data_IF_019799321557
#
_entry.id   IF_019799321557
#
_cell.length_a   1.000
_cell.length_b   1.000
_cell.length_c   1.000
_cell.angle_alpha   90.00
_cell.angle_beta   90.00
_cell.angle_gamma   90.00
#
_symmetry.space_group_name_H-M   'P 1'
#
loop_
_entity.id
_entity.type
_entity.pdbx_description
1 polymer ?
#
# COMPACT_ATOMS: atom_id res chain seq x y z
N UNK A 1 -19.73 -11.60 -17.37
CA UNK A 1 -18.90 -10.60 -15.97
C UNK A 1 -17.27 -10.21 -16.14
N UNK A 2 -17.15 -9.81 -16.70
CA UNK A 2 -15.86 -9.92 -17.43
C UNK A 2 -14.86 -9.29 -15.87
N UNK A 3 -13.93 -10.34 -15.62
CA UNK A 3 -12.36 -10.06 -15.06
C UNK A 3 -11.30 -9.38 -15.61
N UNK A 4 -10.45 -8.56 -14.93
CA UNK A 4 -9.25 -8.09 -16.00
C UNK A 4 -8.44 -8.79 -16.00
N UNK A 5 -7.54 -8.58 -17.28
CA UNK A 5 -6.79 -10.05 -17.87
C UNK A 5 -5.28 -9.13 -18.18
N UNK A 6 -5.37 -7.53 -18.02
CA UNK A 6 -4.27 -7.24 -18.74
C UNK A 6 -3.60 -6.14 -17.20
N UNK A 7 -2.58 -5.70 -16.72
CA UNK A 7 -2.05 -4.78 -15.77
C UNK A 7 -0.83 -4.33 -16.08
N UNK A 8 -0.74 -2.96 -15.60
CA UNK A 8 0.77 -2.06 -15.68
C UNK A 8 1.17 -1.39 -14.07
N UNK A 9 1.54 -2.19 -13.44
CA UNK A 9 2.20 -1.85 -12.10
C UNK A 9 3.43 -0.63 -12.22
N UNK A 10 3.26 0.40 -11.75
CA UNK A 10 4.08 1.80 -11.75
C UNK A 10 4.79 1.80 -10.08
N UNK A 11 6.29 1.65 -10.26
CA UNK A 11 6.90 1.44 -8.95
C UNK A 11 7.43 -0.17 -8.75
N UNK A 12 8.64 -0.26 -8.33
CA UNK A 12 8.98 -1.26 -7.94
C UNK A 12 9.46 -1.71 -6.16
N UNK A 13 9.04 -1.18 -5.65
CA UNK A 13 9.01 -1.03 -4.03
C UNK A 13 8.25 -2.22 -3.21
N UNK A 14 8.01 -1.45 -1.45
CA UNK A 14 7.76 -3.01 -0.99
C UNK A 14 6.29 -3.55 -1.48
N UNK A 15 5.57 -3.05 -2.43
CA UNK A 15 4.00 -3.55 -2.55
C UNK A 15 4.08 -3.30 -4.45
N UNK A 16 5.13 -3.00 -5.17
CA UNK A 16 5.00 -2.54 -6.78
C UNK A 16 5.61 -4.33 -7.14
N UNK A 17 6.49 -5.15 -6.63
CA UNK A 17 7.30 -6.02 -6.82
C UNK A 17 6.31 -7.10 -6.29
N UNK A 18 6.28 -7.34 -5.35
CA UNK A 18 4.91 -8.58 -4.80
C UNK A 18 3.74 -8.44 -5.73
N UNK A 19 3.10 -7.43 -5.69
CA UNK A 19 1.62 -7.23 -6.49
C UNK A 19 2.41 -8.24 -7.70
N UNK A 20 3.22 -7.46 -8.58
CA UNK A 20 3.51 -7.91 -10.00
C UNK A 20 3.63 -9.55 -10.13
N UNK A 21 4.44 -10.14 -9.27
CA UNK A 21 4.42 -11.55 -9.17
C UNK A 21 3.33 -12.17 -8.95
N UNK A 22 2.36 -11.81 -8.14
CA UNK A 22 1.12 -12.04 -7.51
C UNK A 22 -0.04 -12.08 -8.89
N UNK A 23 0.16 -11.31 -9.41
CA UNK A 23 -0.89 -10.98 -10.98
C UNK A 23 -0.55 -12.01 -11.29
N UNK A 24 1.06 -11.85 -12.12
CA UNK A 24 1.29 -13.20 -12.81
C UNK A 24 1.22 -14.68 -12.76
N UNK A 25 1.05 -15.10 -11.47
CA UNK A 25 0.96 -15.92 -10.71
C UNK A 25 -0.23 -16.58 -11.34
N UNK A 26 -1.40 -15.46 -11.22
CA UNK A 26 -2.89 -15.68 -11.66
C UNK A 26 -3.07 -16.08 -13.62
N UNK A 27 -1.78 -15.73 -13.95
CA UNK A 27 -1.75 -16.06 -15.70
C UNK A 27 -2.11 -15.22 -16.37
N UNK A 28 -2.14 -13.82 -15.80
CA UNK A 28 -2.50 -12.08 -16.37
C UNK A 28 -1.06 -11.51 -17.12
N UNK A 29 -1.68 -10.66 -18.11
CA UNK A 29 -0.50 -10.10 -18.90
C UNK A 29 0.23 -8.71 -17.79
N UNK A 30 0.98 -8.53 -17.13
CA UNK A 30 1.51 -7.46 -16.61
C UNK A 30 2.63 -6.76 -17.00
N UNK A 31 3.07 -5.11 -17.17
CA UNK A 31 4.33 -5.29 -17.58
C UNK A 31 4.86 -3.89 -15.90
N UNK A 32 5.93 -3.71 -15.90
CA UNK A 32 6.51 -3.16 -14.91
C UNK A 32 7.08 -1.87 -15.17
N UNK A 33 6.25 -0.57 -15.09
CA UNK A 33 6.86 0.71 -15.48
C UNK A 33 7.67 1.60 -14.09
N UNK A 34 8.62 1.79 -13.99
CA UNK A 34 10.19 1.99 -12.83
C UNK A 34 10.68 3.40 -13.53
N UNK A 35 10.96 4.22 -12.74
CA UNK A 35 11.71 5.18 -12.78
C UNK A 35 13.39 5.14 -13.25
N UNK A 36 13.76 5.44 -14.39
CA UNK A 36 15.27 5.37 -14.81
C UNK A 36 16.27 4.65 -13.55
N UNK A 37 16.92 3.93 -13.07
CA UNK A 37 17.72 3.64 -11.79
C UNK A 37 16.68 3.32 -10.88
N UNK A 38 15.25 3.35 -10.92
CA UNK A 38 14.92 2.79 -9.69
C UNK A 38 14.52 0.94 -9.94
N UNK A 39 14.72 0.25 -10.29
CA UNK A 39 14.99 -0.93 -11.08
C UNK A 39 16.68 -1.67 -10.82
N UNK A 40 17.25 -1.60 -9.91
CA UNK A 40 18.52 -2.56 -9.92
C UNK A 40 18.32 -4.08 -10.42
N UNK A 41 19.31 -4.85 -11.07
CA UNK A 41 19.05 -6.10 -10.85
C UNK A 41 18.89 -7.03 -9.99
N UNK A 42 18.75 -6.17 -8.88
CA UNK A 42 18.31 -7.33 -7.94
C UNK A 42 16.84 -7.23 -7.86
N UNK A 43 15.88 -6.13 -8.18
CA UNK A 43 14.52 -6.12 -8.45
C UNK A 43 14.14 -7.16 -9.72
N UNK A 44 15.05 -6.89 -10.69
CA UNK A 44 14.87 -7.04 -12.36
C UNK A 44 14.66 -9.02 -12.11
N UNK A 45 16.02 -9.89 -11.35
CA UNK A 45 15.73 -10.94 -10.80
C UNK A 45 14.64 -11.73 -10.17
N UNK A 46 14.39 -10.37 -9.42
CA UNK A 46 13.27 -10.79 -8.13
C UNK A 46 11.73 -11.12 -8.77
N UNK A 47 11.72 -10.45 -10.24
CA UNK A 47 10.14 -10.39 -11.08
C UNK A 47 10.53 -11.63 -11.70
N UNK A 48 9.32 -12.78 -11.82
CA UNK A 48 9.18 -13.19 -13.22
C UNK A 48 9.93 -12.91 -14.52
N UNK A 49 10.16 -13.72 -15.19
CA UNK A 49 11.46 -13.36 -16.69
C UNK A 49 10.17 -12.86 -17.32
N UNK A 50 8.97 -13.46 -18.15
CA UNK A 50 7.96 -13.41 -18.64
C UNK A 50 7.68 -11.34 -18.22
N UNK A 51 7.76 -10.73 -17.40
CA UNK A 51 7.30 -9.36 -17.14
C UNK A 51 8.32 -8.56 -17.64
N UNK A 52 7.46 -7.53 -18.42
CA UNK A 52 8.16 -6.33 -19.18
C UNK A 52 8.48 -5.49 -18.18
N UNK A 53 10.02 -4.96 -18.58
CA UNK A 53 9.88 -3.90 -17.34
C UNK A 53 10.94 -2.76 -17.94
N UNK A 54 10.16 -1.57 -17.92
CA UNK A 54 10.40 -0.53 -18.88
C UNK A 54 10.55 1.04 -17.44
N UNK A 55 12.32 1.23 -18.30
CA UNK A 55 12.36 2.21 -17.08
C UNK A 55 12.17 3.66 -17.95
N UNK A 56 11.19 4.51 -17.64
CA UNK A 56 10.74 5.80 -18.21
C UNK A 56 10.52 6.44 -17.19
N UNK A 57 10.54 7.63 -17.23
CA UNK A 57 10.32 8.85 -16.83
C UNK A 57 8.45 8.90 -16.50
N UNK A 58 8.14 9.13 -15.40
CA UNK A 58 6.78 8.81 -15.28
C UNK A 58 5.87 10.00 -15.57
N UNK A 59 6.78 11.28 -15.86
CA UNK A 59 6.31 12.47 -16.30
C UNK A 59 6.08 12.71 -18.00
N UNK A 60 6.92 11.64 -18.81
CA UNK A 60 6.60 11.40 -20.02
C UNK A 60 5.04 10.72 -20.58
N UNK A 61 4.22 11.43 -20.39
CA UNK A 61 2.96 10.96 -21.04
C UNK A 61 3.04 10.57 -21.79
N UNK A 62 3.20 10.89 -22.96
CA UNK A 62 3.20 10.00 -24.65
C UNK A 62 3.98 8.66 -24.46
N UNK A 63 4.89 8.58 -23.56
CA UNK A 63 5.69 7.00 -23.67
C UNK A 63 5.16 6.27 -22.64
N UNK A 64 4.53 6.87 -21.60
CA UNK A 64 3.31 5.71 -20.84
C UNK A 64 2.35 5.76 -21.63
N UNK A 65 1.34 6.51 -22.45
CA UNK A 65 0.32 6.32 -23.25
C UNK A 65 0.67 4.95 -24.04
N UNK A 66 1.78 5.27 -24.77
CA UNK A 66 1.96 4.37 -25.85
C UNK A 66 2.34 2.69 -25.33
N UNK A 67 2.81 2.78 -24.37
CA UNK A 67 3.19 1.20 -23.36
C UNK A 67 1.65 0.37 -22.70
N UNK A 68 1.21 1.26 -22.24
CA UNK A 68 -0.49 1.56 -21.84
C UNK A 68 -1.47 0.97 -23.28
N UNK A 69 -1.15 1.10 -24.20
CA UNK A 69 -1.89 0.90 -25.35
C UNK A 69 -1.34 -0.45 -26.04
N UNK A 70 -0.09 -0.32 -26.37
CA UNK A 70 0.59 -1.25 -26.92
C UNK A 70 0.30 -2.23 -26.21
N UNK A 71 0.21 -2.79 -24.78
CA UNK A 71 -0.19 -3.58 -24.11
C UNK A 71 -1.71 -4.00 -23.79
N UNK A 72 -2.70 -3.27 -24.47
CA UNK A 72 -3.99 -3.03 -24.33
C UNK A 72 -4.26 -3.52 -21.90
N UNK A 73 -3.44 -2.45 -21.77
CA UNK A 73 -3.92 -2.40 -20.17
C UNK A 73 -4.80 -2.27 -19.79
N UNK A 74 -5.66 -2.91 -18.74
CA UNK A 74 -7.08 -2.85 -18.18
C UNK A 74 -7.35 -1.95 -17.20
N UNK A 75 -5.99 -2.30 -16.61
CA UNK A 75 -5.97 -1.96 -14.65
C UNK A 75 -4.49 -1.13 -14.81
N UNK A 76 -4.39 -0.01 -14.34
CA UNK A 76 -3.18 0.73 -13.59
C UNK A 76 -3.12 0.56 -12.07
N UNK A 77 -1.90 0.11 -11.26
CA UNK A 77 -1.72 -0.08 -9.96
C UNK A 77 -0.36 1.38 -10.00
N UNK A 78 -0.83 1.93 -9.06
CA UNK A 78 0.11 2.82 -8.50
C UNK A 78 0.78 2.55 -7.36
N UNK A 79 2.08 2.33 -7.40
CA UNK A 79 2.88 1.69 -5.98
C UNK A 79 3.92 3.33 -5.83
N UNK A 80 3.76 4.14 -6.28
CA UNK A 80 5.10 5.11 -6.33
C UNK A 80 4.64 5.65 -4.97
N UNK A 81 5.40 6.50 -4.28
CA UNK A 81 4.87 7.60 -3.17
C UNK A 81 4.22 8.11 -3.21
N UNK A 82 3.37 8.06 -2.54
CA UNK A 82 2.08 8.88 -2.05
C UNK A 82 2.38 10.41 -2.22
N UNK A 83 3.56 10.51 -1.62
CA UNK A 83 4.21 11.74 -1.19
C UNK A 83 3.79 13.02 -3.47
N UNK A 84 4.06 11.88 -3.78
CA UNK A 84 4.39 12.34 -5.35
C UNK A 84 2.71 12.37 -6.12
N UNK A 85 2.19 13.25 -5.42
CA UNK A 85 0.48 13.20 -5.99
C UNK A 85 0.62 14.20 -7.45
N UNK A 86 1.30 14.92 -7.65
CA UNK A 86 1.39 15.32 -9.19
C UNK A 86 1.77 14.63 -10.21
N UNK A 87 2.27 13.41 -9.99
CA UNK A 87 2.78 12.31 -10.83
C UNK A 87 1.59 11.27 -11.19
N UNK A 88 1.01 11.06 -9.87
CA UNK A 88 -0.12 9.86 -9.43
C UNK A 88 -1.29 10.58 -10.24
N UNK A 89 -1.61 12.12 -10.35
CA UNK A 89 -2.91 12.45 -11.10
C UNK A 89 -2.46 13.00 -12.33
N UNK A 90 -1.28 12.87 -13.11
CA UNK A 90 -0.91 12.94 -14.27
C UNK A 90 -0.86 11.84 -14.72
N UNK A 91 -0.43 10.31 -13.78
CA UNK A 91 -0.32 9.45 -14.42
C UNK A 91 -2.18 8.68 -14.07
N UNK A 92 -2.94 8.85 -13.59
CA UNK A 92 -4.77 8.82 -14.21
C UNK A 92 -5.04 9.14 -15.27
N UNK A 93 -4.44 10.93 -15.54
CA UNK A 93 -4.87 11.24 -16.84
C UNK A 93 -4.82 10.98 -17.79
N UNK A 94 -3.19 9.89 -18.16
CA UNK A 94 -2.87 9.39 -18.77
C UNK A 94 -3.13 7.63 -19.09
N UNK A 95 -2.85 7.17 -18.15
CA UNK A 95 -4.38 5.74 -18.37
C UNK A 95 -5.42 6.02 -18.66
N UNK A 96 -6.73 6.64 -18.36
CA UNK A 96 -7.92 7.43 -19.10
C UNK A 96 -7.26 7.66 -20.62
N UNK A 97 -6.72 8.16 -21.09
CA UNK A 97 -6.45 8.48 -22.10
C UNK A 97 -5.76 7.72 -22.99
N UNK A 98 -5.22 6.64 -22.37
CA UNK A 98 -4.54 5.42 -23.11
C UNK A 98 -6.09 4.40 -23.38
N UNK A 99 -6.97 4.64 -22.52
CA UNK A 99 -8.34 3.28 -22.67
C UNK A 99 -8.25 2.76 -21.68
N UNK A 100 -7.73 2.49 -20.35
CA UNK A 100 -7.81 2.26 -18.89
C UNK A 100 -9.09 2.03 -18.07
N UNK A 101 -9.80 0.80 -17.89
CA UNK A 101 -11.01 1.20 -17.23
C UNK A 101 -10.93 0.95 -15.49
N UNK A 102 -9.90 0.63 -14.98
CA UNK A 102 -9.62 0.87 -13.67
C UNK A 102 -8.49 1.29 -13.34
N UNK A 103 -8.16 2.53 -12.67
CA UNK A 103 -6.71 2.72 -11.30
C UNK A 103 -6.66 2.12 -9.81
N UNK A 104 -5.59 2.16 -9.35
CA UNK A 104 -5.56 1.69 -7.93
C UNK A 104 -4.80 2.82 -7.89
N UNK A 105 -4.99 3.69 -6.92
CA UNK A 105 -4.20 4.72 -6.36
C UNK A 105 -3.09 3.61 -5.51
N UNK A 106 -2.07 4.74 -5.12
CA UNK A 106 -1.00 4.30 -4.08
C UNK A 106 -1.24 4.59 -2.40
N UNK A 107 -2.28 4.14 -2.07
CA UNK A 107 -3.16 4.33 -1.00
C UNK A 107 -3.09 3.07 0.07
N UNK A 108 -1.82 2.21 -0.29
CA UNK A 108 -1.46 0.79 0.69
C UNK A 108 -1.34 0.87 1.62
N UNK A 109 -2.26 2.22 2.64
CA UNK A 109 -1.74 2.72 4.50
C UNK A 109 -3.28 2.59 5.11
N UNK A 110 -3.23 4.06 5.68
CA UNK A 110 -4.10 3.82 6.76
C UNK A 110 -5.28 4.77 5.89
N UNK A 111 -6.72 4.47 6.34
CA UNK A 111 -8.10 4.41 5.89
C UNK A 111 -8.02 6.49 5.45
N UNK A 112 -7.86 6.42 4.16
CA UNK A 112 -7.93 7.83 3.81
C UNK A 112 -9.35 8.60 3.21
N UNK A 113 -10.72 7.56 3.61
CA UNK A 113 -11.56 7.56 2.99
C UNK A 113 -12.60 8.63 3.73
N UNK A 114 -13.74 9.44 3.29
CA UNK A 114 -14.54 10.77 3.96
C UNK A 114 -13.49 11.62 4.74
N UNK A 115 -11.80 11.51 4.28
CA UNK A 115 -11.11 12.96 4.52
C UNK A 115 -11.45 14.30 3.82
N UNK A 116 -11.48 14.94 4.28
CA UNK A 116 -11.90 16.42 3.28
C UNK A 116 -10.46 17.32 3.23
N UNK A 117 -10.41 18.57 2.73
CA UNK A 117 -9.11 19.12 2.65
C UNK A 117 -7.96 18.79 1.66
N UNK A 118 -6.41 19.43 2.11
CA UNK A 118 -5.78 19.34 1.14
C UNK A 118 -4.32 18.53 0.77
N UNK A 119 -5.10 16.79 1.31
CA UNK A 119 -4.06 15.97 1.69
C UNK A 119 -3.44 15.60 0.69
N UNK A 120 -2.81 14.91 0.50
CA UNK A 120 -2.05 14.33 -1.22
C UNK A 120 -3.16 13.20 -1.71
N UNK A 121 -3.77 11.71 -1.04
CA UNK A 121 -4.52 11.21 -0.77
C UNK A 121 -5.61 11.14 -1.58
N UNK A 122 -6.36 12.46 -0.75
CA UNK A 122 -7.84 13.18 -1.50
C UNK A 122 -7.54 13.75 -2.24
N UNK A 123 -6.53 14.82 -3.07
CA UNK A 123 -6.46 15.16 -4.18
C UNK A 123 -5.93 14.15 -5.33
N UNK A 124 -5.73 12.74 -5.18
CA UNK A 124 -5.54 12.15 -6.24
C UNK A 124 -7.40 11.38 -6.52
N UNK A 125 -7.91 11.15 -5.49
CA UNK A 125 -9.36 10.56 -5.70
C UNK A 125 -10.19 11.60 -5.96
N UNK A 126 -10.00 12.77 -5.39
CA UNK A 126 -10.92 14.54 -6.39
C UNK A 126 -10.32 14.55 -8.10
N UNK A 127 -9.18 13.94 -8.42
CA UNK A 127 -8.96 14.06 -9.45
C UNK A 127 -9.18 12.88 -10.45
N UNK A 128 -9.65 11.36 -9.96
CA UNK A 128 -10.02 10.24 -10.06
C UNK A 128 -11.85 10.51 -11.01
N UNK A 129 -12.34 11.22 -9.90
CA UNK A 129 -13.37 11.83 -10.15
C UNK A 129 -14.18 12.69 -11.06
N UNK A 130 -13.15 13.69 -11.11
CA UNK A 130 -12.97 14.61 -12.30
C UNK A 130 -12.98 14.24 -13.51
N UNK A 131 -12.14 13.36 -13.87
CA UNK A 131 -11.92 12.03 -14.75
C UNK A 131 -13.06 11.55 -14.95
N UNK A 132 -13.68 11.53 -13.85
CA UNK A 132 -14.56 10.15 -14.63
C UNK A 132 -13.65 8.53 -14.91
N UNK A 133 -12.39 8.28 -14.21
CA UNK A 133 -11.75 7.20 -14.55
C UNK A 133 -12.39 6.54 -12.56
N UNK A 134 -12.92 5.29 -13.15
CA UNK A 134 -13.16 4.42 -12.13
C UNK A 134 -11.86 4.00 -11.34
N UNK A 135 -11.91 3.56 -10.15
CA UNK A 135 -10.64 3.38 -8.97
C UNK A 135 -11.33 2.78 -8.23
N UNK A 136 -9.95 1.48 -7.34
CA UNK A 136 -10.38 0.64 -6.21
C UNK A 136 -9.45 1.10 -5.39
N UNK A 137 -9.42 1.19 -3.82
CA UNK A 137 -8.51 2.10 -2.87
C UNK A 137 -8.71 0.46 -2.35
N UNK A 138 -6.93 0.38 -1.45
CA UNK A 138 -6.75 -0.71 -0.67
C UNK A 138 -6.00 -0.35 0.53
N UNK A 139 -6.72 -0.26 2.11
CA UNK A 139 -6.39 0.23 3.27
C UNK A 139 -5.70 -0.94 3.83
N UNK A 140 -4.12 -1.38 4.10
CA UNK A 140 -3.29 -1.82 4.84
C UNK A 140 -3.11 -1.68 6.01
N UNK A 141 -3.31 -0.93 6.54
CA UNK A 141 -2.75 -0.26 7.99
C UNK A 141 -1.22 0.00 8.12
N UNK A 142 -0.01 -0.71 9.13
CA UNK A 142 0.84 -0.46 8.79
C UNK A 142 1.43 -1.97 8.30
N UNK A 143 2.67 -1.96 7.66
CA UNK A 143 3.62 -3.07 7.29
C UNK A 143 4.23 -4.01 8.03
N UNK A 144 3.82 -5.13 8.06
CA UNK A 144 4.75 -5.94 9.20
C UNK A 144 5.72 -5.63 9.23
N UNK A 145 6.53 -5.03 7.65
CA UNK A 145 7.91 -5.50 7.33
C UNK A 145 8.76 -3.98 8.04
N UNK A 146 7.90 -2.91 8.60
CA UNK A 146 8.34 -1.97 8.35
C UNK A 146 8.55 -1.69 10.31
N UNK A 147 7.74 -2.79 11.35
CA UNK A 147 8.06 -2.57 12.53
C UNK A 147 9.37 -1.97 13.68
N UNK A 148 10.47 -3.45 12.89
CA UNK A 148 11.69 -2.92 13.42
C UNK A 148 12.59 -1.23 13.34
N UNK A 149 11.94 -0.78 12.32
CA UNK A 149 12.19 0.90 12.00
C UNK A 149 11.32 1.45 12.73
N UNK A 150 10.16 1.10 12.47
CA UNK A 150 9.01 2.26 12.98
C UNK A 150 9.15 2.07 14.73
N UNK A 151 9.67 1.45 15.20
CA UNK A 151 9.71 1.27 16.94
C UNK A 151 11.39 1.38 16.92
N UNK A 152 12.00 1.47 16.50
CA UNK A 152 13.59 1.70 16.57
C UNK A 152 14.20 0.95 16.99
N UNK A 153 13.46 -0.97 17.21
CA UNK A 153 13.95 -2.37 17.68
C UNK A 153 15.29 -2.71 16.94
N UNK A 154 15.21 -2.25 15.73
CA UNK A 154 16.55 -2.51 14.57
C UNK A 154 17.76 -1.64 15.07
N UNK A 155 17.64 -0.50 16.16
CA UNK A 155 18.76 0.02 16.45
C UNK A 155 19.11 -0.23 18.01
N UNK A 156 17.88 -0.64 18.95
CA UNK A 156 18.65 -1.04 19.94
C UNK A 156 18.13 -2.31 20.77
N UNK A 157 17.15 -3.11 19.80
CA UNK A 157 16.41 -4.30 20.14
C UNK A 157 14.95 -3.95 21.01
N UNK A 158 14.79 -2.90 21.19
CA UNK A 158 13.96 -2.40 22.41
C UNK A 158 12.44 -2.48 21.12
N UNK A 159 11.55 -2.10 22.07
CA UNK A 159 10.10 -1.21 21.59
C UNK A 159 9.92 -0.19 22.25
N UNK A 160 10.39 0.85 21.14
CA UNK A 160 10.37 2.71 21.39
C UNK A 160 9.08 2.94 21.41
N UNK A 161 8.50 3.32 21.78
CA UNK A 161 6.84 4.51 21.64
C UNK A 161 6.89 5.99 22.09
N UNK A 162 6.24 6.53 21.13
CA UNK A 162 5.87 8.13 21.40
C UNK A 162 4.44 7.64 21.56
N UNK A 163 3.76 8.77 23.25
CA UNK A 163 2.21 8.46 23.51
C UNK A 163 2.66 7.61 24.61
N UNK A 164 0.97 6.70 24.41
CA UNK A 164 0.76 5.74 25.18
C UNK A 164 0.92 4.55 24.53
N UNK A 165 0.94 4.04 23.21
CA UNK A 165 1.20 2.83 22.68
C UNK A 165 -0.34 2.14 22.62
N UNK A 166 -1.27 2.46 23.34
CA UNK A 166 -2.41 1.26 23.68
C UNK A 166 -3.69 1.49 22.74
N UNK A 167 -3.12 2.24 21.63
CA UNK A 167 -4.71 2.35 20.32
C UNK A 167 -4.26 1.26 19.40
N UNK A 168 -5.26 0.78 18.93
CA UNK A 168 -5.17 -0.79 17.82
C UNK A 168 -4.57 -0.38 16.80
N UNK A 169 -4.11 -1.07 15.89
CA UNK A 169 -3.58 -0.62 14.88
C UNK A 169 -3.53 -2.25 13.93
N UNK A 170 -4.01 -1.97 12.88
CA UNK A 170 -3.94 -3.30 11.57
C UNK A 170 -2.43 -3.38 11.16
N UNK A 171 -1.91 -4.41 11.27
CA UNK A 171 -1.10 -4.57 10.99
C UNK A 171 -1.05 -5.47 9.61
N UNK A 172 0.15 -5.21 8.70
CA UNK A 172 -0.47 -6.28 6.86
C UNK A 172 0.88 -6.43 6.62
N UNK A 173 0.96 -8.17 6.04
CA UNK A 173 2.51 -8.49 5.13
C UNK A 173 2.12 -7.83 4.23
N UNK A 174 3.10 -7.10 3.47
CA UNK A 174 3.26 -6.86 1.91
C UNK A 174 3.09 -7.90 1.12
N UNK A 175 3.48 -9.39 1.20
CA UNK A 175 2.61 -10.02 0.04
C UNK A 175 1.44 -10.36 0.07
N UNK A 176 0.89 -10.33 1.64
CA UNK A 176 -0.67 -10.58 1.88
C UNK A 176 -1.78 -9.67 1.03
N UNK A 177 -1.19 -8.16 1.06
CA UNK A 177 -1.47 -7.10 0.97
C UNK A 177 -1.51 -7.23 -0.87
N UNK A 178 -0.45 -7.62 -1.31
CA UNK A 178 0.01 -8.04 -2.67
C UNK A 178 -0.64 -9.62 -3.38
N UNK A 179 -1.16 -10.44 -2.64
CA UNK A 179 -1.97 -11.50 -3.15
C UNK A 179 -3.53 -11.48 -3.05
N UNK A 180 -3.91 -10.21 -2.06
CA UNK A 180 -5.26 -10.13 -2.21
C UNK A 180 -5.58 -8.46 -3.00
N UNK A 181 -4.73 -7.71 -3.29
CA UNK A 181 -5.13 -6.89 -4.30
C UNK A 181 -5.16 -7.54 -5.97
N UNK A 182 -3.78 -8.81 -6.15
CA UNK A 182 -4.04 -9.78 -7.11
C UNK A 182 -5.40 -10.78 -7.30
N UNK A 183 -6.08 -10.92 -6.16
CA UNK A 183 -7.04 -11.51 -5.93
C UNK A 183 -8.21 -11.55 -6.68
N UNK A 184 -8.68 -9.84 -5.86
CA UNK A 184 -9.83 -9.27 -6.07
C UNK A 184 -9.66 -8.76 -7.52
N UNK A 185 -8.78 -8.11 -8.01
CA UNK A 185 -8.39 -7.68 -9.67
C UNK A 185 -9.17 -8.41 -10.53
N UNK A 186 -8.45 -9.71 -10.40
CA UNK A 186 -8.82 -11.16 -11.02
C UNK A 186 -9.94 -11.87 -11.10
N UNK A 187 -10.43 -12.09 -9.74
CA UNK A 187 -11.35 -12.69 -9.68
C UNK A 187 -12.50 -12.03 -9.13
N UNK A 188 -12.79 -10.56 -8.95
CA UNK A 188 -14.01 -10.23 -8.81
C UNK A 188 -15.03 -9.59 -10.51
N UNK A 189 -15.67 -9.37 -10.48
CA UNK A 189 -16.34 -9.07 -11.57
C UNK A 189 -16.31 -7.18 -11.65
N UNK A 190 -16.02 -6.83 -13.20
CA UNK A 190 -14.91 -5.56 -13.01
C UNK A 190 -15.87 -4.34 -11.90
N UNK A 191 -17.05 -4.40 -12.55
CA UNK A 191 -18.04 -3.34 -11.86
C UNK A 191 -18.06 -3.48 -10.34
N UNK A 192 -17.78 -4.70 -9.55
CA UNK A 192 -17.38 -4.93 -8.63
C UNK A 192 -16.30 -4.29 -7.82
N UNK A 193 -15.33 -3.46 -8.25
CA UNK A 193 -14.25 -2.58 -8.17
C UNK A 193 -14.23 -0.90 -8.48
N UNK A 194 -15.40 -1.00 -9.27
CA UNK A 194 -15.31 0.46 -8.92
C UNK A 194 -15.78 1.37 -7.59
N UNK A 195 -15.14 2.40 -7.72
CA UNK A 195 -15.15 3.25 -6.60
C UNK A 195 -15.28 2.81 -5.26
N UNK A 196 -14.48 0.89 -5.50
CA UNK A 196 -14.63 0.44 -4.16
C UNK A 196 -13.58 0.50 -3.29
N UNK A 197 -13.70 0.42 -1.60
CA UNK A 197 -12.65 0.20 -0.90
C UNK A 197 -12.82 -1.05 -0.21
N UNK A 198 -11.57 -1.26 0.08
CA UNK A 198 -10.90 -2.83 0.12
C UNK A 198 -10.35 -2.33 1.99
N UNK A 199 -10.46 -3.03 2.67
CA UNK A 199 -9.82 -2.51 4.18
C UNK A 199 -9.45 -4.10 4.88
N UNK A 200 -8.29 -4.27 4.66
CA UNK A 200 -7.29 -5.37 5.29
C UNK A 200 -6.72 -5.47 6.81
N UNK A 201 -6.53 -6.34 7.28
CA UNK A 201 -5.74 -6.66 8.50
C UNK A 201 -5.22 -7.81 8.73
N UNK A 202 -3.90 -7.99 8.50
CA UNK A 202 -2.93 -9.58 8.78
C UNK A 202 -3.35 -9.71 10.36
N UNK A 203 -3.02 -8.74 11.20
CA UNK A 203 -2.66 -8.95 12.66
C UNK A 203 -3.25 -7.26 13.21
N UNK A 204 -4.16 -7.62 14.26
CA UNK A 204 -4.24 -6.53 15.10
C UNK A 204 -3.42 -6.29 16.54
N UNK A 205 -2.90 -5.02 16.89
CA UNK A 205 -1.92 -5.29 18.01
C UNK A 205 -2.15 -3.13 18.19
N UNK A 206 -1.28 -3.64 19.73
CA UNK A 206 -0.97 -1.94 19.92
C UNK A 206 0.50 -1.91 19.60
N UNK A 207 0.87 -0.75 19.72
CA UNK A 207 2.56 -0.65 19.87
C UNK A 207 3.18 -1.16 21.07
N UNK A 208 2.09 -0.76 22.20
CA UNK A 208 3.06 -1.77 22.95
C UNK A 208 3.10 -3.46 23.40
N UNK A 209 1.97 -3.73 22.54
CA UNK A 209 1.97 -5.24 22.21
C UNK A 209 3.49 -5.76 21.80
N UNK A 210 3.67 -5.06 21.04
CA UNK A 210 4.45 -5.31 20.55
C UNK A 210 5.76 -5.62 20.91
N UNK A 211 5.90 -5.51 22.34
CA UNK A 211 7.16 -5.67 22.91
C UNK A 211 6.86 -6.98 23.64
N UNK A 212 5.88 -7.10 24.04
CA UNK A 212 5.06 -8.85 24.54
C UNK A 212 5.66 -9.65 23.29
N UNK A 213 5.19 -9.49 21.75
CA UNK A 213 4.85 -10.05 20.49
C UNK A 213 6.96 -10.48 20.43
N UNK A 214 7.40 -9.78 20.74
CA UNK A 214 8.99 -9.61 20.38
C UNK A 214 9.70 -9.99 21.28
N UNK A 215 9.37 -10.56 23.00
CA UNK A 215 9.94 -10.58 24.10
C UNK A 215 10.86 -10.06 24.23
N UNK A 216 10.42 -8.80 24.35
CA UNK A 216 10.98 -7.41 25.34
C UNK A 216 10.82 -6.39 25.66
N UNK A 217 11.36 -5.50 26.50
CA UNK A 217 10.74 -3.80 26.94
C UNK A 217 10.25 -3.11 26.09
N UNK A 218 8.91 -2.50 26.23
CA UNK A 218 8.52 -1.20 25.68
C UNK A 218 9.33 -0.23 26.52
N UNK A 219 9.39 0.77 25.89
CA UNK A 219 10.31 2.53 26.31
C UNK A 219 9.61 3.32 25.45
N UNK A 220 9.02 4.21 26.92
CA UNK A 220 8.11 5.54 26.15
C UNK A 220 9.38 6.88 26.33
N UNK A 221 9.22 6.95 24.71
CA UNK A 221 9.98 7.48 24.10
C UNK A 221 9.50 9.07 23.66
N UNK A 222 10.54 10.87 23.22
CA UNK A 222 9.88 11.70 22.77
C UNK A 222 10.44 11.62 21.42
N UNK A 223 11.40 10.63 21.54
CA UNK A 223 11.80 10.15 19.29
C UNK A 223 12.55 8.70 19.38
N UNK A 224 11.94 8.55 18.11
CA UNK A 224 12.47 6.80 17.69
C UNK A 224 13.90 7.02 17.76
N UNK A 225 14.72 6.19 18.09
CA UNK A 225 15.83 5.95 17.69
C UNK A 225 16.17 5.54 16.35
N UNK A 226 17.01 6.35 15.48
CA UNK A 226 17.33 5.68 14.31
C UNK A 226 18.95 5.70 14.22
N UNK A 227 19.28 5.10 13.48
CA UNK A 227 21.09 4.70 13.02
C UNK A 227 21.13 6.35 12.81
N UNK A 228 22.34 7.08 13.39
CA UNK A 228 23.05 8.33 13.16
C UNK A 228 23.11 8.71 11.55
N UNK A 229 23.38 7.88 10.67
CA UNK A 229 23.13 8.35 8.87
C UNK A 229 21.74 8.37 8.84
N UNK A 230 20.76 8.60 9.42
CA UNK A 230 19.63 8.67 8.94
C UNK A 230 18.75 9.53 10.03
N UNK A 231 19.38 10.67 11.26
CA UNK A 231 18.85 11.25 12.28
C UNK A 231 18.33 12.29 11.70
N UNK A 232 17.43 12.79 12.16
CA UNK A 232 16.28 13.82 12.05
C UNK A 232 15.31 13.05 11.23
N UNK A 233 15.30 13.17 9.48
CA UNK A 233 14.56 12.89 8.67
C UNK A 233 13.15 12.03 9.33
N UNK A 234 13.97 10.43 9.10
CA UNK A 234 13.44 9.17 9.01
C UNK A 234 13.33 9.13 10.83
N UNK A 235 13.47 9.63 11.81
CA UNK A 235 13.15 9.44 13.22
C UNK A 235 11.76 10.25 13.44
N UNK A 236 11.20 11.87 12.36
CA UNK A 236 10.07 12.18 12.14
C UNK A 236 9.07 11.69 11.78
N UNK A 237 9.56 11.27 10.62
CA UNK A 237 8.58 9.87 9.88
C UNK A 237 7.74 8.92 11.24
N UNK A 238 8.57 8.30 11.74
CA UNK A 238 8.42 7.46 12.43
C UNK A 238 7.72 7.43 13.86
N UNK A 239 7.90 8.79 14.40
CA UNK A 239 7.33 9.75 15.20
C UNK A 239 5.76 10.15 14.76
N UNK A 240 5.96 10.77 13.65
CA UNK A 240 4.48 11.16 12.94
C UNK A 240 3.52 10.02 13.11
N UNK A 241 4.21 8.61 12.37
CA UNK A 241 3.09 7.60 12.01
C UNK A 241 2.72 6.95 13.22
N UNK A 242 3.49 6.85 14.41
CA UNK A 242 3.38 6.69 15.41
C UNK A 242 2.08 7.34 16.54
N UNK A 243 2.50 9.04 16.12
CA UNK A 243 1.32 9.71 16.64
C UNK A 243 -0.26 9.33 15.75
N UNK A 244 -0.05 9.30 14.65
CA UNK A 244 -1.16 9.49 13.99
C UNK A 244 -1.48 7.84 14.39
N UNK A 245 -0.78 6.44 14.76
CA UNK A 245 -1.39 5.50 15.65
C UNK A 245 -2.28 5.52 17.18
N UNK A 246 -1.51 6.87 18.30
CA UNK A 246 -2.40 7.60 19.25
C UNK A 246 -3.41 7.96 18.79
N UNK A 247 -3.89 8.43 17.54
CA UNK A 247 -5.00 8.92 16.93
C UNK A 247 -6.18 7.74 16.89
N UNK A 248 -5.78 6.62 16.65
CA UNK A 248 -6.57 5.27 16.21
C UNK A 248 -6.41 5.16 14.81
N UNK A 249 -5.64 5.77 13.86
CA UNK A 249 -6.03 6.19 12.47
C UNK A 249 -5.17 4.84 11.66
N UNK A 250 -4.39 4.39 12.19
CA UNK A 250 -3.60 3.11 11.96
C UNK A 250 -4.45 1.65 12.10
N UNK A 251 -5.20 1.95 12.41
CA UNK A 251 -7.05 0.64 12.29
C UNK A 251 -7.22 1.23 10.79
N UNK A 252 -7.32 -0.38 10.20
CA UNK A 252 -8.09 -0.15 9.03
C UNK A 252 -9.63 -0.06 9.27
N UNK A 253 -10.07 -0.07 10.03
CA UNK A 253 -11.63 -0.11 10.17
C UNK A 253 -11.97 1.23 11.39
N UNK A 254 -10.97 2.39 10.95
CA UNK A 254 -10.95 3.62 11.32
C UNK A 254 -12.54 4.66 10.13
N UNK A 255 -13.34 5.42 10.87
CA UNK A 255 -14.05 5.67 10.63
C UNK A 255 -13.66 7.59 10.21
N UNK A 256 -12.96 8.04 9.93
CA UNK A 256 -12.27 9.44 9.62
C UNK A 256 -14.20 10.44 9.71
N UNK A 257 -15.17 10.17 9.78
CA UNK A 257 -16.18 11.29 9.75
C UNK A 257 -16.42 10.73 11.51
N UNK A 258 -16.39 10.08 11.76
CA UNK A 258 -16.80 9.53 13.39
C UNK A 258 -15.66 9.95 14.17
N UNK A 259 -14.62 9.70 13.72
CA UNK A 259 -13.29 9.93 14.41
C UNK A 259 -12.79 8.95 15.79
N UNK A 260 -13.36 7.61 15.34
CA UNK A 260 -13.32 6.69 15.85
C UNK A 260 -13.11 5.45 14.96
N UNK A 261 -13.54 3.94 15.56
CA UNK A 261 -13.66 2.75 14.76
C UNK A 261 -15.48 2.71 14.23
N UNK A 262 -15.15 2.87 13.00
CA UNK A 262 -16.30 2.62 12.17
C UNK A 262 -17.12 1.27 12.30
N UNK A 263 -18.86 1.45 11.18
CA UNK A 263 -19.32 0.31 11.17
C UNK A 263 -18.48 -0.50 10.00
N UNK A 264 -17.63 -0.27 9.56
CA UNK A 264 -16.84 -1.35 8.27
C UNK A 264 -15.87 -1.31 9.56
N UNK A 265 -15.53 -3.08 9.75
CA UNK A 265 -14.74 -3.38 10.74
C UNK A 265 -13.16 -3.48 10.14
N UNK A 266 -12.17 -3.02 10.82
CA UNK A 266 -10.77 -3.51 10.36
C UNK A 266 -10.95 -5.36 9.84
N UNK A 267 -10.26 -5.17 8.45
CA UNK A 267 -10.01 -6.16 7.42
C UNK A 267 -11.29 -6.91 7.26
N UNK A 268 -12.29 -5.81 6.85
CA UNK A 268 -13.86 -5.99 6.66
C UNK A 268 -13.67 -7.15 4.93
N UNK A 269 -12.84 -6.70 4.87
CA UNK A 269 -13.15 -7.20 3.10
C UNK A 269 -11.92 -8.94 2.98
N UNK A 270 -10.85 -9.46 4.28
CA UNK A 270 -10.67 -10.01 4.26
C UNK A 270 -11.29 -11.56 3.61
N UNK A 271 -12.11 -11.65 4.12
CA UNK A 271 -13.45 -12.64 3.55
C UNK A 271 -13.27 -12.84 1.64
N UNK A 272 -13.20 -11.56 1.16
CA UNK A 272 -13.56 -11.83 -0.49
C UNK A 272 -11.76 -12.61 -0.70
N UNK A 273 -11.17 -13.00 -0.07
CA UNK A 273 -10.00 -14.10 0.07
C UNK A 273 -10.49 -15.53 0.53
N UNK A 274 -11.06 -16.15 0.52
CA UNK A 274 -11.53 -17.36 0.96
C UNK A 274 -10.48 -17.79 0.75
N UNK A 275 -10.14 -18.84 2.65
CA UNK A 275 -9.03 -20.16 2.66
C UNK A 275 -7.97 -19.40 2.74
N UNK A 276 -7.77 -17.53 2.68
CA UNK A 276 -6.00 -17.49 2.51
C UNK A 276 -6.13 -17.34 4.30
N UNK A 277 -5.03 -17.87 4.79
CA UNK A 277 -4.22 -17.31 6.51
C UNK A 277 -3.08 -16.57 5.60
N UNK A 278 -3.67 -15.27 6.66
CA UNK A 278 -3.23 -14.36 7.24
C UNK A 278 -2.29 -14.06 7.87
N UNK A 279 -1.12 -13.37 7.42
CA UNK A 279 0.42 -13.71 8.19
C UNK A 279 -0.17 -13.03 9.32
N UNK A 280 0.33 -13.23 10.82
CA UNK A 280 0.40 -12.69 12.08
C UNK A 280 1.48 -11.91 12.12
N UNK A 281 2.11 -11.22 12.91
CA UNK A 281 3.39 -10.53 13.14
C UNK A 281 4.31 -11.65 13.64
N UNK A 282 3.49 -12.69 14.69
CA UNK A 282 4.30 -13.45 15.39
C UNK A 282 5.08 -14.69 14.17
N UNK A 283 3.96 -15.08 12.91
CA UNK A 283 4.07 -15.97 11.78
C UNK A 283 5.21 -15.42 11.07
N UNK A 284 4.89 -13.87 10.54
CA UNK A 284 6.04 -13.48 9.64
C UNK A 284 7.40 -13.12 10.36
N UNK A 285 7.51 -12.66 11.65
CA UNK A 285 8.88 -12.80 12.14
C UNK A 285 9.46 -14.30 12.74
N UNK A 286 8.87 -15.60 12.44
CA UNK A 286 9.40 -16.49 13.05
C UNK A 286 9.17 -16.72 14.29
N UNK A 287 8.40 -15.78 15.22
CA UNK A 287 8.29 -15.73 16.72
C UNK A 287 7.60 -16.64 17.24
#
# INVERSE_FOLDING_TARGET
MRTYTSFAVFGAGLVGVPVTRELRARGVSVIVLARPGFCPDTVKRSLPPSVDIFEVELADTAKVKQLLKKYAVEVVISTISAAEVGIQNQLATTAQAAGVGLFVPSEFGVVTDGLHGNTMEISTIEHLKAIELPFARFYAGFFIEIIPALTGFAVNGKINVVGYGNMPCSFTASDDVAGFVAHVLTSLPSEELFDRTFRLEGDRSTLSDLAVIFGTDVQYVKEIPVKESSSGRMSEVWKRMQNAAECGVASTGWDVSQWAEGKECAGCTNHLWGGHEWKTIKSFYQL
#
